data_IF_243827300693
#
_entry.id   IF_243827300693
#
_cell.length_a   1.000
_cell.length_b   1.000
_cell.length_c   1.000
_cell.angle_alpha   90.00
_cell.angle_beta   90.00
_cell.angle_gamma   90.00
#
_symmetry.space_group_name_H-M   'P 1'
#
loop_
_entity.id
_entity.type
_entity.pdbx_description
1 polymer ?
#
# COMPACT_ATOMS: atom_id res chain seq x y z
N UNK A 1 14.83 -6.45 -1.25
CA UNK A 1 13.53 -6.25 -2.43
C UNK A 1 12.34 -7.05 -1.28
N UNK A 2 10.97 -7.10 -1.65
CA UNK A 2 10.02 -7.03 -1.18
C UNK A 2 9.47 -8.75 -1.86
N UNK A 3 8.68 -9.06 -1.46
CA UNK A 3 8.09 -10.61 -1.49
C UNK A 3 6.62 -9.69 -2.05
N UNK A 4 5.81 -8.50 -1.12
CA UNK A 4 4.70 -8.06 -1.72
C UNK A 4 5.08 -6.44 -0.86
N UNK A 5 3.98 -5.56 -1.40
CA UNK A 5 3.94 -4.18 -0.90
C UNK A 5 2.38 -3.84 -1.58
N UNK A 6 1.55 -3.48 -0.40
CA UNK A 6 0.31 -3.34 -0.04
C UNK A 6 -0.36 -2.29 0.21
N UNK A 7 -0.89 -1.41 -0.40
CA UNK A 7 -1.45 -0.03 0.21
C UNK A 7 -3.15 -0.55 0.23
N UNK A 8 -2.96 0.20 1.48
CA UNK A 8 -4.50 -0.19 2.33
C UNK A 8 -4.90 1.28 2.64
N UNK A 9 -6.42 2.20 2.21
CA UNK A 9 -7.06 3.11 2.74
C UNK A 9 -8.38 2.38 3.53
N UNK A 10 -8.06 2.87 4.57
CA UNK A 10 -9.31 3.07 5.27
C UNK A 10 -10.65 3.65 5.17
N UNK A 11 -11.48 3.61 5.90
CA UNK A 11 -12.95 4.23 5.68
C UNK A 11 -12.68 5.45 6.33
N UNK A 12 -14.04 7.02 5.92
CA UNK A 12 -13.98 7.95 6.93
C UNK A 12 -15.62 7.44 6.95
N UNK A 13 -16.35 8.93 7.35
CA UNK A 13 -17.76 8.73 7.67
C UNK A 13 -17.96 9.59 6.35
N UNK A 14 -17.57 9.92 5.79
CA UNK A 14 -17.59 10.66 4.21
C UNK A 14 -17.36 9.58 3.34
N UNK A 15 -17.52 10.21 1.90
CA UNK A 15 -16.79 9.69 0.79
C UNK A 15 -15.68 9.94 0.38
N UNK A 16 -14.74 9.24 1.38
CA UNK A 16 -13.36 8.46 1.04
C UNK A 16 -13.58 7.26 0.45
N UNK A 17 -12.63 7.04 -0.54
CA UNK A 17 -12.38 5.95 -1.11
C UNK A 17 -11.76 4.82 -0.49
N UNK A 18 -12.84 3.63 -0.07
CA UNK A 18 -12.05 2.30 0.39
C UNK A 18 -11.28 1.31 -0.45
N UNK A 19 -10.16 1.10 -0.32
CA UNK A 19 -9.59 0.02 -1.38
C UNK A 19 -8.45 -0.40 -0.77
N UNK A 20 -7.30 -1.44 -1.31
CA UNK A 20 -6.29 -2.18 -1.15
C UNK A 20 -5.49 -2.44 -2.75
N UNK A 21 -4.71 -1.96 -2.88
CA UNK A 21 -3.57 -2.80 -3.66
C UNK A 21 -2.63 -3.17 -3.34
N UNK A 22 -2.00 -4.55 -3.79
CA UNK A 22 -0.97 -5.37 -3.47
C UNK A 22 -0.25 -5.50 -4.53
N UNK A 23 0.64 -5.69 -4.77
CA UNK A 23 2.14 -5.79 -5.46
C UNK A 23 2.94 -6.78 -5.24
N UNK A 24 2.84 -8.25 -6.17
CA UNK A 24 4.27 -8.70 -5.29
C UNK A 24 5.16 -9.00 -6.49
N UNK A 25 6.15 -9.25 -6.11
CA UNK A 25 7.49 -9.74 -6.54
C UNK A 25 7.52 -10.02 -8.09
N UNK A 26 6.70 -10.78 -8.25
CA UNK A 26 6.68 -10.55 -10.40
C UNK A 26 5.70 -9.51 -10.78
N UNK A 27 5.20 -9.08 -10.31
CA UNK A 27 4.87 -7.48 -10.94
C UNK A 27 3.08 -7.87 -11.13
N UNK A 28 2.57 -8.86 -10.26
CA UNK A 28 0.95 -9.47 -10.09
C UNK A 28 0.37 -8.16 -9.41
N UNK A 29 -0.66 -7.55 -9.76
CA UNK A 29 -1.64 -6.54 -8.64
C UNK A 29 -2.82 -7.19 -8.46
N UNK A 30 -2.86 -6.91 -7.30
CA UNK A 30 -4.26 -7.30 -6.66
C UNK A 30 -5.00 -6.27 -6.12
N UNK A 31 -5.67 -5.49 -6.81
CA UNK A 31 -6.90 -4.49 -6.36
C UNK A 31 -8.22 -4.80 -6.05
N UNK A 32 -8.70 -4.02 -4.66
CA UNK A 32 -9.64 -4.30 -4.37
C UNK A 32 -10.43 -3.22 -3.97
N UNK A 33 -11.27 -2.53 -4.47
CA UNK A 33 -11.90 -1.53 -4.20
C UNK A 33 -13.67 -1.90 -3.50
N UNK A 34 -13.87 -1.11 -2.87
CA UNK A 34 -14.95 -1.49 -1.33
C UNK A 34 -15.62 -0.29 -1.67
N UNK A 35 -15.58 0.88 -1.40
CA UNK A 35 -16.15 1.86 -1.57
C UNK A 35 -16.15 3.42 -2.46
N UNK A 36 -16.98 4.18 -3.01
CA UNK A 36 -16.47 5.57 -3.01
C UNK A 36 -15.27 5.42 -4.22
N UNK A 37 -15.02 4.41 -4.75
CA UNK A 37 -13.54 3.73 -6.00
C UNK A 37 -14.62 4.04 -7.00
N UNK A 38 -13.73 4.60 -8.19
CA UNK A 38 -14.09 4.79 -9.64
C UNK A 38 -14.20 2.85 -9.96
N UNK A 39 -13.72 1.96 -9.94
CA UNK A 39 -13.54 0.30 -10.13
C UNK A 39 -13.47 0.08 -8.24
N UNK A 40 -14.93 -0.66 -8.44
CA UNK A 40 -15.54 -1.80 -7.10
C UNK A 40 -15.17 -2.88 -8.18
N UNK A 41 -15.01 -4.05 -6.62
CA UNK A 41 -14.93 -5.30 -6.49
C UNK A 41 -12.96 -5.53 -6.80
N UNK A 42 -12.60 -6.54 -7.16
CA UNK A 42 -11.68 -7.44 -7.84
C UNK A 42 -10.86 -7.06 -8.89
N UNK A 43 -9.82 -6.29 -9.27
CA UNK A 43 -9.14 -6.63 -10.67
C UNK A 43 -7.84 -6.77 -10.36
N UNK A 44 -7.33 -7.76 -11.54
CA UNK A 44 -6.07 -8.12 -11.41
C UNK A 44 -5.40 -7.58 -12.97
N UNK A 45 -4.18 -7.20 -13.10
CA UNK A 45 -3.06 -6.85 -14.10
C UNK A 45 -2.05 -7.31 -13.34
N UNK A 46 -1.12 -7.22 -14.40
CA UNK A 46 0.53 -7.45 -14.08
C UNK A 46 0.94 -5.60 -14.84
N UNK A 47 1.86 -5.97 -14.35
CA UNK A 47 2.86 -4.54 -14.24
C UNK A 47 4.45 -5.54 -14.88
N UNK A 48 5.40 -4.42 -16.09
CA UNK A 48 6.53 -4.89 -16.17
C UNK A 48 7.49 -4.86 -15.00
N UNK A 49 8.36 -5.43 -14.97
CA UNK A 49 9.70 -5.93 -14.21
C UNK A 49 10.45 -4.44 -13.71
N UNK A 50 10.29 -3.61 -14.81
CA UNK A 50 11.30 -1.99 -14.96
C UNK A 50 10.58 -1.66 -13.55
N UNK A 51 8.94 -1.92 -13.30
CA UNK A 51 8.09 -1.21 -12.29
C UNK A 51 8.40 -1.74 -11.09
N UNK A 52 8.49 -2.84 -10.87
CA UNK A 52 8.64 -3.77 -10.03
C UNK A 52 10.01 -2.94 -9.15
N UNK A 53 11.17 -3.13 -9.97
CA UNK A 53 12.81 -2.54 -9.54
C UNK A 53 12.26 -1.31 -9.43
N UNK A 54 11.41 -0.27 -9.84
CA UNK A 54 11.20 1.32 -9.43
C UNK A 54 10.99 1.03 -7.99
N UNK A 55 9.87 0.48 -7.82
CA UNK A 55 9.49 0.09 -6.72
C UNK A 55 10.18 0.11 -5.16
N UNK A 56 10.79 -1.05 -5.62
CA UNK A 56 12.06 -1.75 -4.74
C UNK A 56 13.00 0.24 -4.69
N UNK A 57 13.33 0.37 -5.40
CA UNK A 57 14.28 1.70 -5.36
C UNK A 57 13.85 2.65 -4.40
N UNK A 58 12.43 2.83 -4.73
CA UNK A 58 11.62 4.17 -3.59
C UNK A 58 11.62 3.50 -2.45
N UNK A 59 11.65 2.65 -2.37
CA UNK A 59 11.57 1.59 -0.98
C UNK A 59 12.93 1.75 0.30
N UNK A 60 13.98 1.69 -0.71
CA UNK A 60 15.16 1.90 -0.15
C UNK A 60 15.55 3.06 0.13
N UNK A 61 15.21 3.93 -0.97
CA UNK A 61 15.69 5.28 -1.12
C UNK A 61 14.87 6.18 0.31
N UNK A 62 13.73 5.87 0.31
CA UNK A 62 12.87 6.35 1.25
C UNK A 62 13.84 5.76 3.07
N UNK A 63 14.20 4.50 2.87
CA UNK A 63 14.65 3.59 4.40
C UNK A 63 13.52 3.40 4.96
N UNK A 64 12.69 2.92 4.49
CA UNK A 64 11.25 2.25 4.96
C UNK A 64 11.71 1.38 6.19
N UNK A 65 12.72 0.89 5.94
CA UNK A 65 13.15 -0.34 7.04
C UNK A 65 13.42 0.47 8.15
N UNK A 66 14.20 1.28 8.57
CA UNK A 66 14.43 2.51 9.29
C UNK A 66 13.24 3.69 9.77
N UNK A 67 11.87 3.36 9.07
CA UNK A 67 11.30 4.76 9.12
C UNK A 67 10.50 4.48 10.69
N UNK A 68 10.35 5.50 11.46
CA UNK A 68 9.52 5.29 12.37
C UNK A 68 8.08 6.29 12.05
N UNK A 69 6.86 5.49 12.19
CA UNK A 69 5.79 6.64 12.11
C UNK A 69 5.48 7.07 13.35
N UNK A 70 5.87 8.64 13.08
CA UNK A 70 4.88 9.21 14.43
C UNK A 70 3.98 10.32 13.92
N UNK A 71 2.84 9.39 14.82
CA UNK A 71 1.37 10.46 14.38
C UNK A 71 1.23 11.34 15.00
N UNK A 72 1.31 12.66 14.28
CA UNK A 72 0.42 14.27 14.81
C UNK A 72 -0.29 14.25 16.09
N UNK A 73 -0.19 15.01 16.68
CA UNK A 73 -0.54 15.40 17.98
C UNK A 73 -2.41 15.98 17.74
N UNK A 74 -2.78 15.90 16.82
CA UNK A 74 -4.02 16.84 16.01
C UNK A 74 -5.23 16.06 16.89
N UNK A 75 -5.92 16.88 17.26
CA UNK A 75 -7.14 15.58 17.62
C UNK A 75 -8.23 15.81 16.59
N UNK A 76 -8.08 14.82 15.46
CA UNK A 76 -8.86 14.45 14.08
C UNK A 76 -9.83 13.13 14.60
N UNK A 77 -11.12 13.33 14.90
CA UNK A 77 -12.11 12.41 14.91
C UNK A 77 -12.68 11.75 13.68
N UNK A 78 -12.31 12.20 12.47
CA UNK A 78 -12.58 11.35 11.29
C UNK A 78 -11.59 11.86 10.12
N UNK A 79 -10.88 10.69 9.77
CA UNK A 79 -10.14 11.05 8.34
C UNK A 79 -9.48 9.42 7.88
N UNK A 80 -9.31 9.09 7.01
CA UNK A 80 -8.93 8.01 6.21
C UNK A 80 -7.39 7.44 6.74
N UNK A 81 -7.13 7.01 7.06
CA UNK A 81 -5.85 6.19 7.28
C UNK A 81 -5.03 5.92 5.56
N UNK A 82 -3.99 5.81 5.81
CA UNK A 82 -3.14 5.47 4.17
C UNK A 82 -2.18 4.29 4.80
N UNK A 83 -2.37 3.42 4.46
CA UNK A 83 -1.49 2.04 5.61
C UNK A 83 -0.36 1.30 4.23
N UNK A 84 0.60 1.36 4.10
CA UNK A 84 1.11 0.81 3.15
C UNK A 84 2.02 -0.70 4.28
N UNK A 85 2.23 -1.29 3.22
CA UNK A 85 2.97 -2.75 4.71
C UNK A 85 3.85 -3.44 3.21
N UNK A 86 5.00 -3.70 3.57
CA UNK A 86 6.17 -4.58 3.21
C UNK A 86 6.07 -5.31 3.64
N UNK A 87 6.37 -6.70 2.59
CA UNK A 87 6.63 -7.82 3.24
C UNK A 87 8.37 -8.20 2.58
N UNK A 88 9.07 -8.32 2.87
CA UNK A 88 10.09 -8.58 2.29
C UNK A 88 11.24 -10.19 2.31
N UNK A 89 11.81 -10.80 1.00
CA UNK A 89 11.88 -11.65 0.78
C UNK A 89 12.35 -12.86 2.03
N UNK A 90 13.48 -11.78 3.04
CA UNK A 90 13.81 -12.23 4.26
C UNK A 90 12.99 -12.18 5.66
N UNK A 91 11.71 -12.47 5.05
CA UNK A 91 10.62 -12.90 5.91
C UNK A 91 10.60 -11.18 6.80
N UNK A 92 10.93 -10.30 6.98
CA UNK A 92 10.80 -9.31 7.54
C UNK A 92 9.66 -8.68 7.31
N UNK A 93 8.74 -8.03 8.41
CA UNK A 93 7.37 -7.25 7.97
C UNK A 93 7.02 -6.34 8.84
N UNK A 94 6.80 -5.27 7.60
CA UNK A 94 6.86 -3.87 7.83
C UNK A 94 5.09 -3.17 7.59
N UNK A 95 5.02 -2.17 8.38
CA UNK A 95 3.44 -1.62 8.16
C UNK A 95 3.73 -0.30 8.88
#
# INVERSE_FOLDING_TARGET
MFEYIKLQRTMCFGTCPVYSVMVDNEGNVNYSGEMFVYKSGEHHWQIPMKKVEQLNGLIEDFGFKSFIYEPGNEFITDQSSCITTIKYLDGVYLK
#
